data_IF_295160952094
#
_entry.id   IF_295160952094
#
_cell.length_a   1.000
_cell.length_b   1.000
_cell.length_c   1.000
_cell.angle_alpha   90.00
_cell.angle_beta   90.00
_cell.angle_gamma   90.00
#
_symmetry.space_group_name_H-M   'P 1'
#
loop_
_entity.id
_entity.type
_entity.pdbx_description
1 polymer ?
#
# COMPACT_ATOMS: atom_id res chain seq x y z
N UNK A 1 -11.83 10.12 0.16
CA UNK A 1 -11.43 8.91 -0.55
C UNK A 1 -12.66 7.70 -0.71
N UNK A 2 -13.39 7.53 -1.72
CA UNK A 2 -13.78 6.18 -1.51
C UNK A 2 -13.13 4.97 -2.12
N UNK A 3 -13.15 3.72 -1.64
CA UNK A 3 -12.41 2.42 -1.50
C UNK A 3 -12.17 2.69 -3.00
N UNK A 4 -11.33 1.69 -3.53
CA UNK A 4 -11.23 1.20 -4.62
C UNK A 4 -11.99 0.23 -4.90
N UNK A 5 -12.27 0.19 -6.09
CA UNK A 5 -13.32 -1.51 -6.58
C UNK A 5 -11.74 -2.39 -7.06
N UNK A 6 -12.08 -3.43 -7.56
CA UNK A 6 -11.37 -4.41 -7.77
C UNK A 6 -10.22 -4.27 -9.26
N UNK A 7 -11.18 -3.23 -10.23
CA UNK A 7 -10.31 -3.08 -11.50
C UNK A 7 -9.20 -2.08 -10.86
N UNK A 8 -9.88 -1.07 -10.59
CA UNK A 8 -8.54 -0.20 -10.01
C UNK A 8 -7.49 -0.97 -9.04
N UNK A 9 -7.62 -1.59 -8.34
CA UNK A 9 -6.69 -2.53 -7.64
C UNK A 9 -5.93 -3.34 -8.47
N UNK A 10 -6.27 -3.69 -9.75
CA UNK A 10 -5.43 -4.99 -10.65
C UNK A 10 -5.01 -4.02 -11.54
N UNK A 11 -5.08 -2.81 -11.51
CA UNK A 11 -4.76 -1.79 -12.70
C UNK A 11 -3.72 -0.69 -11.86
N UNK A 12 -3.56 -0.64 -10.57
CA UNK A 12 -2.41 0.17 -10.35
C UNK A 12 -0.99 0.12 -10.59
N UNK A 13 -0.94 1.40 -10.70
CA UNK A 13 0.61 1.80 -11.19
C UNK A 13 1.87 1.52 -10.40
N UNK A 14 1.49 1.22 -8.74
CA UNK A 14 2.15 0.73 -7.98
C UNK A 14 3.06 -0.46 -8.25
N UNK A 15 2.07 -1.54 -8.62
CA UNK A 15 2.42 -2.40 -9.48
C UNK A 15 2.10 -3.86 -8.01
N UNK A 16 1.10 -3.49 -7.16
CA UNK A 16 0.82 -3.94 -6.05
C UNK A 16 -0.47 -5.22 -6.87
N UNK A 17 0.21 -6.47 -6.20
CA UNK A 17 -0.77 -7.81 -6.17
C UNK A 17 -1.91 -7.52 -4.97
N UNK A 18 -2.98 -7.14 -4.71
CA UNK A 18 -4.05 -6.81 -3.52
C UNK A 18 -5.06 -7.97 -3.52
N UNK A 19 -4.78 -8.67 -2.71
CA UNK A 19 -5.62 -9.80 -2.19
C UNK A 19 -6.67 -9.02 -0.87
N UNK A 20 -7.98 -9.35 -0.83
CA UNK A 20 -8.99 -9.22 0.57
C UNK A 20 -7.84 -9.92 1.27
N UNK A 21 -7.96 -9.78 2.81
CA UNK A 21 -7.18 -10.31 3.94
C UNK A 21 -8.73 -10.31 5.29
N UNK A 22 -9.32 -11.27 5.10
CA UNK A 22 -10.12 -11.64 6.23
C UNK A 22 -9.96 -11.37 7.40
N UNK A 23 -8.57 -11.84 8.25
CA UNK A 23 -7.91 -11.31 8.79
C UNK A 23 -7.97 -10.42 9.74
N UNK A 24 -7.28 -9.64 9.00
CA UNK A 24 -7.30 -7.52 8.67
C UNK A 24 -8.01 -7.06 8.97
N UNK A 25 -9.20 -7.82 7.55
CA UNK A 25 -10.13 -6.71 7.19
C UNK A 25 -9.92 -5.63 6.31
N UNK A 26 -8.49 -5.96 5.29
CA UNK A 26 -8.19 -4.88 4.22
C UNK A 26 -7.54 -5.49 3.42
N UNK A 27 -7.16 -5.05 2.45
CA UNK A 27 -6.24 -5.55 0.68
C UNK A 27 -4.64 -5.92 1.17
N UNK A 28 -4.61 -6.84 1.35
CA UNK A 28 -2.65 -6.83 1.40
C UNK A 28 -2.40 -7.05 -0.14
N UNK A 29 -0.93 -6.44 -0.26
CA UNK A 29 -0.11 -6.99 -1.50
C UNK A 29 0.16 -8.22 -0.99
N UNK A 30 0.42 -9.24 -2.06
CA UNK A 30 1.06 -10.74 -1.41
C UNK A 30 2.55 -10.56 -1.89
N UNK A 31 3.19 -9.36 -2.07
CA UNK A 31 4.65 -9.69 -2.68
C UNK A 31 5.37 -8.61 -1.33
N UNK A 32 4.43 -8.05 -0.91
CA UNK A 32 5.78 -6.91 -0.19
C UNK A 32 4.90 -6.65 1.30
N UNK A 33 3.36 -6.90 1.18
CA UNK A 33 2.71 -6.63 2.53
C UNK A 33 1.92 -5.19 2.60
N UNK A 34 2.12 -4.32 1.56
CA UNK A 34 1.54 -2.78 2.00
C UNK A 34 -0.11 -3.45 2.44
N UNK A 35 -0.72 -2.87 3.12
CA UNK A 35 -2.24 -2.54 3.07
C UNK A 35 -3.09 -1.78 3.07
N UNK A 36 -4.01 -1.28 2.42
CA UNK A 36 -4.78 -0.71 1.51
C UNK A 36 -6.21 -1.24 2.57
N UNK A 37 -6.41 0.15 3.21
CA UNK A 37 -7.57 -0.01 4.11
C UNK A 37 -8.40 0.75 2.91
N UNK A 38 -10.22 0.16 3.87
CA UNK A 38 -11.03 1.30 3.30
C UNK A 38 -11.35 2.63 3.16
N UNK A 39 -10.77 2.87 4.66
CA UNK A 39 -10.41 4.68 4.81
C UNK A 39 -9.72 5.26 3.43
N UNK A 40 -9.21 4.51 2.62
CA UNK A 40 -8.23 5.32 1.61
C UNK A 40 -6.95 5.87 2.32
N UNK A 41 -6.11 5.00 3.36
CA UNK A 41 -4.84 4.87 4.00
C UNK A 41 -4.50 3.76 3.58
N UNK A 42 -2.95 3.95 3.29
CA UNK A 42 -1.83 2.21 2.96
C UNK A 42 -0.92 2.41 4.09
N UNK A 43 -0.86 1.53 4.40
CA UNK A 43 0.41 0.86 5.45
C UNK A 43 1.54 0.01 5.23
N UNK A 44 2.59 0.71 5.49
CA UNK A 44 3.56 -0.31 5.23
C UNK A 44 4.83 -0.22 6.03
N UNK A 45 5.64 -1.10 6.24
CA UNK A 45 6.71 -1.12 7.54
C UNK A 45 6.87 -0.11 8.37
N UNK A 46 5.87 -0.21 8.98
CA UNK A 46 4.93 1.08 9.89
C UNK A 46 5.50 2.40 9.65
N UNK A 47 5.27 2.82 8.08
CA UNK A 47 4.82 3.77 7.76
C UNK A 47 3.19 4.10 7.61
N UNK A 48 2.39 5.24 7.20
CA UNK A 48 1.10 5.26 6.51
C UNK A 48 1.19 6.37 5.93
N UNK A 49 0.52 5.91 4.72
CA UNK A 49 0.28 7.35 3.89
C UNK A 49 -1.43 7.61 2.59
N UNK A 50 -2.06 8.76 2.53
CA UNK A 50 -2.86 8.86 1.95
C UNK A 50 -2.32 8.18 -0.09
N UNK A 51 -1.29 8.03 -0.19
CA UNK A 51 -0.91 8.11 -1.34
C UNK A 51 0.20 6.76 -1.40
N UNK A 52 -0.58 5.88 -2.32
CA UNK A 52 0.05 4.75 -2.35
C UNK A 52 1.44 4.39 -2.63
N UNK A 53 2.06 3.26 -1.69
CA UNK A 53 3.73 3.57 -1.63
C UNK A 53 4.10 2.74 -3.19
N UNK A 54 4.89 3.07 -3.55
CA UNK A 54 5.32 1.79 -4.50
C UNK A 54 5.81 0.46 -4.41
N UNK A 55 5.09 -0.72 -4.86
CA UNK A 55 5.44 -2.27 -4.32
C UNK A 55 6.94 -2.63 -4.46
N UNK A 56 7.47 -2.63 -2.95
CA UNK A 56 9.03 -2.95 -2.56
C UNK A 56 9.60 -4.18 -3.49
N UNK A 57 8.64 -4.90 -3.85
CA UNK A 57 9.57 -6.45 -4.73
C UNK A 57 9.47 -5.69 -5.86
N UNK A 58 9.04 -4.61 -6.66
CA UNK A 58 8.97 -4.03 -8.31
C UNK A 58 9.07 -2.37 -8.20
N UNK A 59 9.86 -1.91 -7.55
CA UNK A 59 10.76 -0.48 -7.86
C UNK A 59 12.04 -0.86 -6.47
N UNK A 60 12.46 0.40 -7.25
CA UNK A 60 13.88 1.05 -6.24
C UNK A 60 13.57 1.36 -4.79
N UNK A 61 14.96 1.02 -4.13
CA UNK A 61 15.13 1.45 -2.92
C UNK A 61 14.76 3.09 -2.78
N UNK A 62 15.33 4.14 -3.89
CA UNK A 62 15.13 5.34 -3.64
C UNK A 62 13.60 6.27 -3.83
N UNK A 63 12.66 5.13 -4.38
CA UNK A 63 11.35 5.36 -4.76
C UNK A 63 10.49 4.97 -3.58
N UNK A 64 11.31 4.37 -2.72
CA UNK A 64 10.03 3.77 -1.37
C UNK A 64 10.87 4.54 -0.35
N UNK A 65 12.31 5.25 -0.48
CA UNK A 65 12.64 6.34 0.40
C UNK A 65 11.90 7.28 0.25
N UNK A 66 11.81 7.88 -1.00
CA UNK A 66 10.69 9.24 -1.80
C UNK A 66 9.43 9.36 -0.94
N UNK A 67 9.02 8.16 -1.05
CA UNK A 67 7.52 8.21 -0.43
C UNK A 67 7.47 7.73 0.80
N UNK A 68 8.43 7.37 1.51
CA UNK A 68 8.71 7.37 3.49
C UNK A 68 8.89 9.09 4.10
N UNK A 69 9.56 9.60 3.01
CA UNK A 69 9.57 10.95 3.16
C UNK A 69 8.65 11.81 3.50
N UNK A 70 7.23 11.38 2.78
CA UNK A 70 6.25 11.96 2.42
C UNK A 70 5.25 11.51 3.63
N UNK A 71 5.74 9.92 4.01
CA UNK A 71 4.66 9.25 4.95
C UNK A 71 4.60 9.84 6.29
N UNK A 72 3.61 9.17 7.13
CA UNK A 72 3.49 9.18 8.77
C UNK A 72 4.20 7.84 9.35
N UNK A 73 5.14 7.96 9.80
CA UNK A 73 5.90 6.70 11.18
C UNK A 73 4.87 7.45 11.80
N UNK A 74 4.52 5.62 12.35
CA UNK A 74 3.34 4.93 13.23
C UNK A 74 3.94 4.36 14.22
N UNK A 75 5.07 3.22 13.94
CA UNK A 75 6.04 2.61 14.23
C UNK A 75 5.69 1.25 13.85
N UNK A 76 5.95 0.28 14.42
CA UNK A 76 5.77 -1.11 14.20
C UNK A 76 4.94 -1.97 15.50
#
# INVERSE_FOLDING_TARGET
MVARNTVERLSNSAGHDYQWSDMCRVHLCKLCGTAEHRSGWYWWAGYKSRIEPPCERRCSKDELLKWQEEAIFEGI
#
